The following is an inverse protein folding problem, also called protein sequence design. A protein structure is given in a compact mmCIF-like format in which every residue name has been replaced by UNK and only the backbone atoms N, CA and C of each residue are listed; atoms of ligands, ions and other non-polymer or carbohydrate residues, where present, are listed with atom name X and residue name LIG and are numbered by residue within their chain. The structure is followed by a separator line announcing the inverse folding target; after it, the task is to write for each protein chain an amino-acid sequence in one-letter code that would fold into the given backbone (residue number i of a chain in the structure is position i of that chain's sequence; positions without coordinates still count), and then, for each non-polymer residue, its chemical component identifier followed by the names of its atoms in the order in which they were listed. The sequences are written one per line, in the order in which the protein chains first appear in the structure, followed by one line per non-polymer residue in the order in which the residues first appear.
data_IF_592622544841
#
_entry.id   IF_592622544841
#
_cell.length_a   1.000
_cell.length_b   1.000
_cell.length_c   1.000
_cell.angle_alpha   90.00
_cell.angle_beta   90.00
_cell.angle_gamma   90.00
#
_symmetry.space_group_name_H-M   'P 1'
#
loop_
_entity.id
_entity.type
_entity.pdbx_description
1 polymer ?
#
# COMPACT_ATOMS: atom_id res chain seq x y z
N UNK A 1 29.48 -41.69 -26.91
CA UNK A 1 27.89 -41.96 -26.96
C UNK A 1 27.34 -41.85 -26.27
N UNK A 2 26.95 -40.60 -25.03
CA UNK A 2 26.08 -39.36 -24.75
C UNK A 2 24.69 -40.43 -25.11
N UNK A 3 24.14 -40.76 -23.97
CA UNK A 3 22.53 -40.18 -24.05
C UNK A 3 22.39 -40.17 -22.14
N UNK A 4 22.69 -38.55 -22.24
CA UNK A 4 21.51 -37.59 -21.22
C UNK A 4 20.18 -38.30 -21.07
N UNK A 5 19.70 -38.19 -19.72
CA UNK A 5 18.49 -37.36 -19.13
C UNK A 5 17.11 -37.03 -20.02
N UNK A 6 16.34 -37.74 -19.52
CA UNK A 6 15.18 -36.42 -19.32
C UNK A 6 14.25 -37.01 -18.15
N UNK A 7 14.81 -36.95 -16.91
CA UNK A 7 13.74 -37.00 -15.50
C UNK A 7 12.96 -35.65 -15.35
N UNK A 8 11.72 -35.94 -16.41
CA UNK A 8 10.50 -34.75 -16.32
C UNK A 8 10.07 -34.87 -14.93
N UNK A 9 10.71 -34.43 -13.92
CA UNK A 9 9.59 -33.88 -12.20
C UNK A 9 9.03 -33.15 -12.80
N UNK A 10 7.31 -33.21 -12.15
CA UNK A 10 6.13 -32.16 -12.50
C UNK A 10 7.20 -30.68 -11.25
N UNK A 11 7.33 -29.54 -12.40
CA UNK A 11 7.22 -28.55 -11.66
C UNK A 11 6.17 -27.97 -11.13
N UNK A 12 6.40 -27.96 -9.69
CA UNK A 12 5.24 -27.58 -8.42
C UNK A 12 4.49 -25.97 -9.06
N UNK A 13 3.80 -25.88 -9.70
CA UNK A 13 3.13 -24.81 -9.53
C UNK A 13 2.51 -24.12 -8.26
N UNK A 14 3.05 -23.29 -7.86
CA UNK A 14 2.15 -23.07 -6.40
C UNK A 14 1.30 -22.81 -6.62
N UNK A 15 0.34 -23.13 -6.03
CA UNK A 15 -1.12 -22.47 -5.65
C UNK A 15 -1.60 -21.64 -5.33
N UNK A 16 -1.22 -20.01 -5.24
CA UNK A 16 -1.71 -19.31 -4.57
C UNK A 16 -2.81 -19.23 -3.80
N UNK A 17 -2.29 -19.06 -2.44
CA UNK A 17 -4.41 -19.00 -1.73
C UNK A 17 -5.17 -17.59 -2.41
N UNK A 18 -6.44 -17.46 -1.56
CA UNK A 18 -7.15 -16.87 -1.87
C UNK A 18 -7.11 -15.09 -1.54
N UNK A 19 -6.24 -15.48 -0.12
CA UNK A 19 -5.83 -14.13 0.69
C UNK A 19 -4.31 -13.26 -0.19
N UNK A 20 -3.53 -14.50 -0.79
CA UNK A 20 -2.44 -13.58 -1.31
C UNK A 20 -3.19 -13.25 -2.48
N UNK A 21 -3.92 -13.72 -3.65
CA UNK A 21 -4.71 -13.14 -4.71
C UNK A 21 -5.21 -12.07 -4.33
N UNK A 22 -6.21 -11.70 -3.14
CA UNK A 22 -7.10 -10.55 -3.04
C UNK A 22 -6.14 -9.26 -2.79
N UNK A 23 -4.92 -9.71 -1.87
CA UNK A 23 -3.48 -9.19 -1.38
C UNK A 23 -2.89 -8.31 -3.01
N UNK A 24 -2.53 -9.18 -3.93
CA UNK A 24 -2.03 -8.55 -4.91
C UNK A 24 -2.68 -7.87 -5.79
N UNK A 25 -4.13 -8.30 -5.81
CA UNK A 25 -5.02 -7.36 -6.72
C UNK A 25 -5.20 -5.74 -5.80
N UNK A 26 -4.91 -5.83 -4.59
CA UNK A 26 -5.49 -4.62 -3.93
C UNK A 26 -4.18 -4.07 -3.99
N UNK A 27 -3.22 -4.34 -3.55
CA UNK A 27 -1.59 -3.98 -3.81
C UNK A 27 -1.43 -2.87 -5.62
N UNK A 28 -2.18 -4.12 -6.44
CA UNK A 28 -1.71 -3.33 -7.51
C UNK A 28 -3.00 -2.56 -8.53
N UNK A 29 -3.67 -2.25 -7.70
CA UNK A 29 -4.47 -1.05 -8.33
C UNK A 29 -4.51 -0.11 -7.28
N UNK A 30 -3.62 -0.13 -5.87
CA UNK A 30 -2.72 0.91 -5.28
C UNK A 30 -1.76 1.87 -5.32
N UNK A 31 -1.05 0.46 -6.06
CA UNK A 31 -0.01 1.30 -6.43
C UNK A 31 0.10 2.03 -8.40
N UNK A 32 -0.86 1.57 -8.74
CA UNK A 32 -1.86 1.78 -10.03
C UNK A 32 -2.02 3.50 -10.11
N UNK A 33 -2.38 3.36 -8.46
CA UNK A 33 -3.06 4.92 -8.38
C UNK A 33 -2.16 5.66 -7.95
N UNK A 34 -1.16 5.17 -7.02
CA UNK A 34 0.37 5.70 -6.33
C UNK A 34 0.88 6.52 -7.39
N UNK A 35 1.20 5.76 -8.87
CA UNK A 35 1.89 5.63 -9.75
C UNK A 35 1.40 6.74 -11.29
N UNK A 36 -0.10 7.17 -10.29
CA UNK A 36 -1.29 8.05 -11.46
C UNK A 36 -1.51 7.26 -12.99
N UNK A 37 -1.04 6.43 -12.85
CA UNK A 37 -1.68 5.44 -14.26
C UNK A 37 -3.63 5.33 -13.90
N UNK A 38 -3.82 5.31 -12.69
CA UNK A 38 -5.17 5.42 -12.70
C UNK A 38 -5.44 6.39 -12.12
N UNK A 39 -6.50 7.12 -12.44
CA UNK A 39 -6.41 9.06 -11.68
C UNK A 39 -7.51 9.00 -10.73
N UNK A 40 -6.99 10.15 -9.74
CA UNK A 40 -8.46 10.21 -8.60
C UNK A 40 -9.64 10.49 -9.32
N UNK A 41 -10.44 9.93 -8.61
CA UNK A 41 -11.87 10.28 -9.37
C UNK A 41 -12.63 9.47 -10.56
N UNK A 42 -11.31 8.63 -10.87
CA UNK A 42 -11.27 7.58 -12.54
C UNK A 42 -12.61 6.63 -11.84
N UNK A 43 -13.36 5.95 -12.54
CA UNK A 43 -14.63 5.02 -12.44
C UNK A 43 -13.16 3.73 -12.72
N UNK A 44 -13.70 2.77 -11.49
CA UNK A 44 -13.02 1.49 -12.07
C UNK A 44 -14.13 0.18 -12.36
N UNK A 45 -14.19 -0.39 -13.33
CA UNK A 45 -15.01 -1.14 -14.24
C UNK A 45 -14.79 -2.55 -14.28
N UNK A 46 -15.45 -2.93 -13.24
CA UNK A 46 -14.97 -4.83 -12.91
C UNK A 46 -14.63 -5.52 -14.07
N UNK A 47 -15.42 -5.45 -15.03
CA UNK A 47 -15.65 -6.13 -16.34
C UNK A 47 -13.59 -6.64 -17.01
N UNK A 48 -13.27 -5.38 -17.34
CA UNK A 48 -11.85 -5.36 -17.94
C UNK A 48 -10.84 -5.44 -16.42
N UNK A 49 -10.88 -5.05 -15.44
CA UNK A 49 -9.75 -5.54 -14.41
C UNK A 49 -10.06 -7.07 -14.00
N UNK A 50 -11.33 -7.68 -14.03
CA UNK A 50 -11.40 -9.38 -14.16
C UNK A 50 -10.59 -9.78 -15.20
N UNK A 51 -10.52 -9.66 -16.56
CA UNK A 51 -9.97 -10.04 -17.41
C UNK A 51 -8.48 -9.40 -17.69
N UNK A 52 -7.57 -8.41 -16.76
CA UNK A 52 -6.50 -8.27 -16.58
C UNK A 52 -5.87 -8.85 -15.56
N UNK A 53 -7.02 -9.01 -14.45
CA UNK A 53 -6.55 -10.06 -13.53
C UNK A 53 -6.62 -11.23 -13.43
N UNK A 54 -7.39 -11.91 -14.44
CA UNK A 54 -7.95 -13.18 -14.58
C UNK A 54 -8.41 -14.01 -13.45
N UNK A 55 -9.47 -13.19 -12.95
CA UNK A 55 -9.86 -13.59 -11.50
C UNK A 55 -11.52 -13.41 -12.05
N UNK A 56 -12.37 -13.57 -11.05
CA UNK A 56 -13.80 -13.60 -11.31
C UNK A 56 -14.18 -12.29 -10.80
N UNK A 57 -15.89 -11.87 -11.09
CA UNK A 57 -15.95 -11.13 -10.61
C UNK A 57 -16.49 -10.82 -9.37
N UNK A 58 -16.52 -12.23 -8.25
CA UNK A 58 -16.56 -12.06 -6.95
C UNK A 58 -15.47 -11.99 -6.11
N UNK A 59 -14.03 -12.61 -6.74
CA UNK A 59 -12.78 -12.26 -6.59
C UNK A 59 -12.73 -10.98 -6.50
N UNK A 60 -12.81 -9.87 -7.16
CA UNK A 60 -12.50 -8.51 -7.55
C UNK A 60 -13.78 -7.53 -6.87
N UNK A 61 -14.53 -8.28 -6.42
CA UNK A 61 -15.68 -7.33 -5.59
C UNK A 61 -15.41 -7.98 -3.92
N UNK A 62 -15.00 -8.49 -3.75
CA UNK A 62 -14.08 -8.58 -2.31
C UNK A 62 -13.41 -7.61 -1.92
N UNK A 63 -11.96 -7.93 -3.18
CA UNK A 63 -11.03 -6.56 -2.95
C UNK A 63 -11.91 -5.13 -3.21
N UNK A 64 -12.77 -4.97 -3.65
CA UNK A 64 -13.21 -3.85 -4.18
C UNK A 64 -13.64 -3.38 -3.01
N UNK A 65 -14.55 -3.93 -1.89
CA UNK A 65 -14.87 -4.11 -0.37
C UNK A 65 -13.85 -3.73 0.71
N UNK A 66 -12.52 -4.32 0.66
CA UNK A 66 -11.16 -4.07 1.13
C UNK A 66 -10.83 -2.87 0.89
N UNK A 67 -10.66 -2.36 -0.31
CA UNK A 67 -10.18 -0.95 -1.27
C UNK A 67 -11.15 0.42 -0.04
N UNK A 68 -12.22 0.02 -0.07
CA UNK A 68 -13.31 0.74 0.27
C UNK A 68 -13.50 0.82 1.87
N UNK A 69 -13.24 -0.17 2.29
CA UNK A 69 -12.81 0.29 3.68
C UNK A 69 -11.54 1.15 4.15
N UNK A 70 -10.87 0.93 3.39
CA UNK A 70 -9.64 1.97 3.33
C UNK A 70 -9.44 2.89 2.82
N UNK A 71 -10.74 2.87 2.15
CA UNK A 71 -11.23 4.63 1.51
C UNK A 71 -10.14 4.76 0.22
N UNK A 72 -9.55 3.91 -0.30
CA UNK A 72 -9.03 3.86 -1.87
C UNK A 72 -10.35 3.96 -2.91
N UNK A 73 -11.35 3.47 -2.65
CA UNK A 73 -12.24 3.96 -3.58
C UNK A 73 -13.52 3.98 -2.73
N UNK A 74 -14.37 4.64 -3.57
CA UNK A 74 -15.80 4.93 -3.12
C UNK A 74 -16.56 3.88 -4.12
N UNK A 75 -17.66 2.89 -3.42
CA UNK A 75 -18.60 2.07 -4.17
C UNK A 75 -19.63 3.15 -4.32
N UNK A 76 -20.00 3.03 -5.50
CA UNK A 76 -21.20 3.61 -5.78
C UNK A 76 -22.66 2.77 -6.04
N UNK A 77 -23.51 2.65 -5.38
CA UNK A 77 -24.66 1.88 -5.68
C UNK A 77 -25.18 2.19 -7.13
N UNK A 78 -25.29 0.75 -7.96
CA UNK A 78 -25.70 0.24 -9.42
C UNK A 78 -24.38 1.07 -9.97
N UNK A 79 -23.49 1.87 -9.65
CA UNK A 79 -22.54 3.04 -10.74
C UNK A 79 -20.93 2.48 -10.54
N UNK A 80 -20.91 1.18 -10.16
CA UNK A 80 -19.70 0.44 -9.76
C UNK A 80 -19.03 1.35 -8.80
N UNK A 81 -17.63 1.37 -8.95
CA UNK A 81 -16.49 1.64 -8.09
C UNK A 81 -15.78 3.19 -8.85
N UNK A 82 -15.48 4.27 -7.57
CA UNK A 82 -14.59 5.27 -8.11
C UNK A 82 -13.47 5.53 -7.61
N UNK A 83 -12.21 5.80 -7.73
CA UNK A 83 -10.81 6.21 -7.09
C UNK A 83 -11.19 7.37 -5.87
N UNK A 84 -11.17 7.36 -5.00
CA UNK A 84 -11.00 8.41 -3.68
C UNK A 84 -10.62 9.41 -4.17
N UNK A 85 -10.79 11.01 -4.34
CA UNK A 85 -10.35 11.67 -4.60
C UNK A 85 -10.63 12.79 -3.31
N UNK A 86 -9.23 13.13 -2.65
CA UNK A 86 -9.26 14.15 -2.01
C UNK A 86 -9.49 15.96 -1.98
N UNK A 87 -10.51 16.41 -1.73
CA UNK A 87 -9.85 18.15 -1.81
C UNK A 87 -8.65 18.07 -1.32
N UNK A 88 -7.86 19.56 -1.67
CA UNK A 88 -7.00 20.17 -0.84
C UNK A 88 -6.99 20.53 0.51
N UNK A 89 -8.18 20.82 0.96
CA UNK A 89 -8.80 21.13 2.44
C UNK A 89 -8.57 19.57 2.93
N UNK A 90 -9.53 18.65 2.76
CA UNK A 90 -9.35 17.54 3.69
C UNK A 90 -8.50 17.05 3.55
N UNK A 91 -7.32 17.44 2.29
CA UNK A 91 -5.94 17.06 2.76
C UNK A 91 -5.20 17.66 3.75
N UNK A 92 -5.00 18.86 3.84
CA UNK A 92 -4.73 19.92 4.64
C UNK A 92 -4.89 19.49 6.21
N UNK A 93 -6.61 19.10 6.34
CA UNK A 93 -7.38 18.26 7.32
C UNK A 93 -6.28 17.04 8.21
N UNK A 94 -6.19 16.37 7.36
CA UNK A 94 -5.42 15.34 7.79
C UNK A 94 -3.76 15.45 8.17
N UNK A 95 -3.57 16.40 7.00
CA UNK A 95 -1.69 16.24 7.66
C UNK A 95 -1.78 17.49 9.02
N UNK A 96 -2.60 18.18 9.26
CA UNK A 96 -3.25 18.84 10.64
C UNK A 96 -2.98 17.84 11.34
N UNK A 97 -4.32 17.12 11.77
CA UNK A 97 -4.30 15.98 12.91
C UNK A 97 -3.10 15.48 12.83
N UNK A 98 -2.45 14.70 12.08
CA UNK A 98 -1.24 14.05 11.47
C UNK A 98 0.16 15.26 12.36
N UNK A 99 0.11 16.18 11.99
CA UNK A 99 1.24 16.65 12.77
C UNK A 99 1.51 17.19 14.52
N UNK A 100 -0.26 17.15 14.89
CA UNK A 100 -0.64 17.51 16.05
C UNK A 100 -0.10 15.80 17.17
N UNK A 101 -0.67 14.45 16.29
CA UNK A 101 -0.09 13.87 16.91
C UNK A 101 1.33 13.34 16.99
N UNK A 102 2.07 13.39 15.91
CA UNK A 102 3.41 13.55 15.63
C UNK A 102 4.29 14.41 16.83
N UNK A 103 4.22 16.00 16.96
CA UNK A 103 4.74 16.51 18.01
C UNK A 103 4.39 15.93 19.32
N UNK A 104 3.32 15.63 19.75
CA UNK A 104 2.95 14.61 20.69
C UNK A 104 3.06 13.80 21.13
N UNK A 105 3.55 12.62 19.99
CA UNK A 105 4.80 11.54 20.19
C UNK A 105 6.45 11.37 20.04
N UNK A 106 6.70 12.81 19.58
CA UNK A 106 8.08 13.07 19.43
C UNK A 106 8.42 13.70 20.71
N UNK A 107 7.56 14.30 21.74
CA UNK A 107 7.76 14.97 22.83
C UNK A 107 7.88 13.80 23.66
N UNK A 108 7.48 13.20 23.40
CA UNK A 108 7.24 11.97 24.96
C UNK A 108 8.80 10.56 24.39
N UNK A 109 9.04 10.65 23.19
CA UNK A 109 10.21 9.81 22.89
C UNK A 109 11.29 10.74 23.20
N UNK A 110 11.44 11.90 22.79
CA UNK A 110 13.41 12.86 23.26
C UNK A 110 12.76 12.76 25.03
N UNK A 111 11.66 12.65 26.28
CA UNK A 111 11.74 12.37 27.33
C UNK A 111 12.42 11.04 27.91
N UNK A 112 12.53 9.74 26.62
CA UNK A 112 12.78 8.48 27.43
C UNK A 112 14.11 8.11 26.40
N UNK A 113 14.19 9.03 25.28
CA UNK A 113 15.34 8.98 24.31
C UNK A 113 16.53 7.80 24.48
N UNK A 114 16.93 7.90 26.25
CA UNK A 114 18.33 7.36 26.16
C UNK A 114 17.97 5.70 26.03
N UNK A 115 17.01 5.40 26.36
CA UNK A 115 16.51 3.43 25.75
C UNK A 115 15.80 3.11 24.71
N UNK A 116 15.94 4.10 23.89
CA UNK A 116 15.23 3.72 22.14
C UNK A 116 16.06 3.32 21.11
N UNK A 117 16.07 2.22 20.48
CA UNK A 117 16.20 2.26 19.00
C UNK A 117 16.09 2.79 18.19
N UNK A 118 16.71 3.99 17.72
CA UNK A 118 15.74 4.99 15.99
C UNK A 118 16.48 4.02 14.77
N UNK A 119 17.19 2.85 15.22
CA UNK A 119 18.22 2.45 13.71
C UNK A 119 17.29 2.42 12.37
N UNK A 120 16.01 1.54 12.96
CA UNK A 120 14.63 1.37 11.98
C UNK A 120 14.44 2.09 11.46
N UNK A 121 14.10 3.71 12.20
CA UNK A 121 13.46 4.71 11.47
C UNK A 121 14.64 5.49 11.08
N UNK A 122 15.90 5.46 11.21
CA UNK A 122 16.71 6.07 10.44
C UNK A 122 16.93 5.28 8.95
N UNK A 123 16.86 4.12 9.34
CA UNK A 123 17.02 3.04 7.35
C UNK A 123 15.36 3.77 6.95
N UNK A 124 14.63 3.66 7.21
CA UNK A 124 13.74 3.95 6.73
C UNK A 124 13.94 5.75 5.69
N UNK A 125 14.07 6.63 6.68
CA UNK A 125 15.09 8.02 6.25
C UNK A 125 15.38 7.80 5.19
N UNK A 126 16.38 6.96 4.77
CA UNK A 126 17.76 6.82 4.05
C UNK A 126 17.03 6.33 2.61
N UNK A 127 16.29 5.23 3.15
CA UNK A 127 15.79 4.55 1.86
C UNK A 127 14.73 5.35 0.72
N UNK A 128 13.55 6.65 1.82
CA UNK A 128 12.96 7.06 1.63
C UNK A 128 13.56 8.45 0.32
N UNK A 129 14.72 8.70 0.99
CA UNK A 129 15.79 9.68 0.35
C UNK A 129 16.44 9.23 -1.00
N UNK A 130 16.38 8.06 -0.80
CA UNK A 130 16.77 7.38 -2.63
C UNK A 130 15.70 7.01 -3.04
N UNK A 131 14.65 6.75 -2.70
CA UNK A 131 13.19 6.34 -3.64
C UNK A 131 13.39 8.00 -4.30
N UNK A 132 13.16 9.10 -3.72
CA UNK A 132 12.88 10.32 -3.81
C UNK A 132 13.68 11.38 -4.68
N UNK A 133 15.06 10.60 -4.69
CA UNK A 133 16.08 11.10 -5.76
C UNK A 133 15.59 10.10 -6.99
N UNK A 134 15.56 8.46 -7.15
CA UNK A 134 15.24 8.26 -8.17
C UNK A 134 13.53 8.70 -8.99
N UNK A 135 12.92 9.21 -8.26
CA UNK A 135 11.50 9.66 -8.81
C UNK A 135 10.70 8.33 -8.82
N UNK A 136 10.83 7.92 -7.83
CA UNK A 136 9.37 6.86 -7.49
C UNK A 136 8.50 7.06 -6.72
N UNK A 137 7.75 7.93 -7.02
CA UNK A 137 6.75 8.64 -6.13
C UNK A 137 5.82 7.43 -5.13
N UNK A 138 5.68 6.46 -6.10
CA UNK A 138 4.62 5.68 -5.59
C UNK A 138 5.40 4.92 -4.05
N UNK A 139 6.72 4.24 -4.36
CA UNK A 139 7.34 3.94 -3.24
C UNK A 139 7.94 4.84 -1.91
N UNK A 140 8.27 5.93 -2.52
CA UNK A 140 8.47 7.13 -1.61
C UNK A 140 7.63 7.56 -0.90
N UNK A 141 6.38 7.69 -1.35
CA UNK A 141 5.15 7.87 -0.42
C UNK A 141 4.95 6.76 0.61
N UNK A 142 4.94 5.64 0.19
CA UNK A 142 4.71 4.64 1.55
C UNK A 142 5.86 4.55 2.58
N UNK A 143 7.03 4.92 2.06
CA UNK A 143 8.24 4.65 2.71
C UNK A 143 7.77 5.74 3.74
N UNK A 144 7.80 6.83 3.52
CA UNK A 144 6.95 8.29 4.23
C UNK A 144 5.93 8.05 5.22
N UNK A 145 5.09 7.29 4.28
CA UNK A 145 3.91 6.51 5.58
C UNK A 145 4.77 5.42 6.77
N UNK A 146 5.54 4.70 6.45
CA UNK A 146 5.83 3.80 7.24
C UNK A 146 6.25 4.03 8.29
N UNK A 147 7.30 5.28 8.58
CA UNK A 147 8.01 6.26 8.84
C UNK A 147 7.31 6.85 10.47
N UNK A 148 6.00 7.22 9.63
CA UNK A 148 4.93 7.92 10.64
C UNK A 148 4.33 6.86 11.50
N UNK A 149 4.29 5.65 10.82
CA UNK A 149 3.59 4.59 11.81
C UNK A 149 4.56 3.83 12.54
N UNK A 150 6.09 3.56 12.50
CA UNK A 150 6.76 3.56 12.97
C UNK A 150 7.74 4.57 14.44
N UNK A 151 7.29 5.51 14.03
CA UNK A 151 7.31 6.66 14.90
C UNK A 151 6.54 6.64 16.01
N UNK A 152 5.25 6.58 15.86
CA UNK A 152 4.05 5.97 16.58
C UNK A 152 4.11 4.78 17.92
N UNK A 153 4.61 3.57 16.82
CA UNK A 153 4.99 2.32 17.68
C UNK A 153 6.28 2.45 18.88
N UNK A 154 7.19 3.23 18.34
CA UNK A 154 8.25 3.13 19.31
C UNK A 154 7.70 3.93 20.60
N UNK A 155 6.66 4.90 20.44
CA UNK A 155 5.89 5.89 21.89
C UNK A 155 5.01 4.42 22.44
N UNK A 156 4.68 3.63 21.79
CA UNK A 156 3.77 2.76 22.40
C UNK A 156 4.33 1.17 23.23
N UNK A 157 5.96 0.74 22.74
CA UNK A 157 6.20 -0.08 22.99
C UNK A 157 7.32 0.32 24.60
N UNK A 158 6.55 1.36 25.07
CA UNK A 158 7.72 1.52 26.32
C UNK A 158 6.82 1.15 27.60
#
# INVERSE_FOLDING_TARGET
MEKSMSSNAPKKTVEMSNDEIDDHIYNAIVDAILNRQLAPGARLVEAPLCEAFGVTRGVLRRVFVKLAHDKVIEIQPNRGALIAKHSANETKEVFEARSMLEIATVKKLAQKSHHLDFSELRTLVEQESDERLAGNWAEWIKLSGQFHLKLVEANQNS
#
